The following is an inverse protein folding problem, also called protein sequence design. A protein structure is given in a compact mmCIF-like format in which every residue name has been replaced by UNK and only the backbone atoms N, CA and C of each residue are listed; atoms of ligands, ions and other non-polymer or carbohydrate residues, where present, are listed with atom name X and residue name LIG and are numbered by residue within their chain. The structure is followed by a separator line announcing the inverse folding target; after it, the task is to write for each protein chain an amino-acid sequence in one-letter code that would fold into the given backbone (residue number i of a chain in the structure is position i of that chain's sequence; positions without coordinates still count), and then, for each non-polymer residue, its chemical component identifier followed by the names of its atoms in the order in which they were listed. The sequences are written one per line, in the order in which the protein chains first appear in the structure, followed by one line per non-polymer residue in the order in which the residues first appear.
data_IF_238120629862
#
_entry.id   IF_238120629862
#
_cell.length_a   1.000
_cell.length_b   1.000
_cell.length_c   1.000
_cell.angle_alpha   90.00
_cell.angle_beta   90.00
_cell.angle_gamma   90.00
#
_symmetry.space_group_name_H-M   'P 1'
#
loop_
_entity.id
_entity.type
_entity.pdbx_description
1 polymer ?
#
# COMPACT_ATOMS: atom_id res chain seq x y z
N UNK A 1 35.64 -8.19 -2.13
CA UNK A 1 34.76 -9.02 -1.59
C UNK A 1 33.91 -8.63 -2.63
N UNK A 2 33.44 -9.26 -4.26
CA UNK A 2 32.06 -8.74 -4.71
C UNK A 2 30.90 -9.15 -4.12
N UNK A 3 30.20 -8.66 -3.66
CA UNK A 3 28.73 -8.79 -2.98
C UNK A 3 27.64 -9.18 -4.20
N UNK A 4 27.48 -10.26 -4.06
CA UNK A 4 26.60 -10.96 -4.99
C UNK A 4 25.32 -10.08 -4.71
N UNK A 5 24.25 -9.57 -5.43
CA UNK A 5 22.62 -9.34 -5.73
C UNK A 5 21.95 -10.51 -6.04
N UNK A 6 21.32 -10.95 -5.26
CA UNK A 6 20.45 -12.04 -5.16
C UNK A 6 18.90 -12.00 -5.78
N UNK A 7 18.49 -11.75 -7.15
CA UNK A 7 17.51 -11.60 -7.39
C UNK A 7 16.67 -13.00 -7.51
N UNK A 8 14.95 -12.61 -7.06
CA UNK A 8 14.31 -13.90 -7.11
C UNK A 8 12.99 -13.44 -8.47
N UNK A 9 13.30 -14.70 -9.45
CA UNK A 9 12.55 -14.15 -10.87
C UNK A 9 11.24 -15.41 -10.19
N UNK A 10 11.47 -16.33 -8.87
CA UNK A 10 10.19 -17.41 -8.90
C UNK A 10 11.32 -18.20 -7.29
N UNK A 11 9.77 -18.36 -6.66
CA UNK A 11 10.25 -19.15 -5.30
C UNK A 11 11.48 -20.40 -5.71
N UNK A 12 12.22 -20.61 -5.46
CA UNK A 12 13.33 -21.88 -5.06
C UNK A 12 14.69 -21.75 -6.44
N UNK A 13 14.50 -21.18 -7.05
CA UNK A 13 15.57 -20.68 -7.90
C UNK A 13 17.25 -19.29 -7.65
N UNK A 14 17.79 -19.71 -7.04
CA UNK A 14 18.31 -18.40 -7.07
C UNK A 14 19.21 -18.45 -8.26
N UNK A 15 19.35 -16.98 -8.70
CA UNK A 15 20.41 -16.55 -10.04
C UNK A 15 21.56 -15.68 -9.36
N UNK A 16 22.28 -15.42 -9.13
CA UNK A 16 23.76 -14.32 -8.68
C UNK A 16 23.64 -13.68 -9.65
N UNK A 17 22.82 -12.12 -9.77
CA UNK A 17 23.29 -11.07 -10.51
C UNK A 17 24.12 -10.07 -10.32
N UNK A 18 24.75 -10.38 -11.36
CA UNK A 18 26.71 -9.20 -11.19
C UNK A 18 26.12 -7.59 -11.34
N UNK A 19 26.74 -7.17 -10.79
CA UNK A 19 26.78 -5.38 -11.02
C UNK A 19 26.42 -4.89 -12.07
N UNK A 20 26.75 -5.59 -13.27
CA UNK A 20 26.54 -5.21 -14.61
C UNK A 20 25.79 -5.44 -15.48
N UNK A 21 24.42 -5.76 -14.94
CA UNK A 21 22.96 -6.09 -15.83
C UNK A 21 22.07 -5.22 -15.42
N UNK A 22 22.42 -4.25 -14.51
CA UNK A 22 20.88 -3.30 -14.23
C UNK A 22 20.98 -2.33 -14.83
N UNK A 23 21.74 -2.27 -15.90
CA UNK A 23 21.62 -1.14 -16.57
C UNK A 23 20.91 -1.60 -18.03
N UNK A 24 19.57 -1.08 -17.73
CA UNK A 24 18.91 -0.90 -18.73
C UNK A 24 17.40 -2.06 -19.03
N UNK A 25 17.29 -2.99 -17.99
CA UNK A 25 16.14 -4.03 -17.73
C UNK A 25 15.01 -4.20 -17.21
N UNK A 26 15.97 -3.68 -15.54
CA UNK A 26 15.54 -3.80 -14.42
C UNK A 26 14.51 -2.54 -13.95
N UNK A 27 12.55 -3.06 -14.22
CA UNK A 27 11.69 -1.60 -14.26
C UNK A 27 11.24 -2.25 -12.94
N UNK A 28 11.38 -2.75 -12.31
CA UNK A 28 11.03 -3.13 -10.26
C UNK A 28 11.86 -3.51 -9.56
N UNK A 29 12.16 -3.30 -8.50
CA UNK A 29 12.80 -3.81 -7.41
C UNK A 29 12.23 -4.61 -5.93
N UNK A 30 12.21 -5.53 -5.47
CA UNK A 30 11.23 -5.57 -4.22
C UNK A 30 12.52 -5.97 -3.62
N UNK A 31 13.01 -5.20 -2.06
CA UNK A 31 14.24 -5.08 -1.10
C UNK A 31 13.25 -5.81 -0.06
N UNK A 32 13.79 -6.59 0.38
CA UNK A 32 13.17 -7.65 1.67
C UNK A 32 14.09 -7.31 2.69
N UNK A 33 13.36 -7.43 3.94
CA UNK A 33 14.34 -7.53 5.00
C UNK A 33 13.76 -8.17 6.49
N UNK A 34 14.16 -8.77 7.13
CA UNK A 34 13.74 -9.54 8.14
C UNK A 34 13.42 -8.53 9.32
N UNK A 35 12.07 -8.36 9.91
CA UNK A 35 11.60 -7.64 11.23
C UNK A 35 12.24 -7.56 12.17
N UNK A 36 12.48 -9.00 12.27
CA UNK A 36 13.11 -9.60 13.14
C UNK A 36 14.59 -9.58 13.55
N UNK A 37 15.66 -8.71 12.93
CA UNK A 37 16.89 -8.59 12.57
C UNK A 37 16.92 -7.09 12.21
N UNK A 38 17.74 -6.07 12.99
CA UNK A 38 18.13 -4.94 12.28
C UNK A 38 19.15 -4.72 12.05
N UNK A 39 19.92 -5.80 11.41
CA UNK A 39 21.21 -5.69 10.57
C UNK A 39 20.72 -6.01 9.14
N UNK A 40 19.18 -6.72 9.11
CA UNK A 40 18.88 -7.26 7.45
C UNK A 40 18.08 -5.59 6.87
N UNK A 41 17.32 -5.00 7.81
CA UNK A 41 17.21 -3.76 7.26
C UNK A 41 18.32 -2.62 6.82
N UNK A 42 19.42 -2.53 7.66
CA UNK A 42 20.29 -1.77 7.43
C UNK A 42 21.10 -1.89 5.88
N UNK A 43 21.00 -3.37 5.85
CA UNK A 43 21.47 -4.10 4.63
C UNK A 43 20.37 -4.00 3.50
N UNK A 44 19.26 -3.33 3.72
CA UNK A 44 18.06 -3.15 2.93
C UNK A 44 18.20 -1.43 2.37
N UNK A 45 18.49 -0.84 3.49
CA UNK A 45 18.88 0.47 2.98
C UNK A 45 20.10 0.64 2.06
N UNK A 46 20.95 0.08 2.49
CA UNK A 46 22.25 -0.05 1.44
C UNK A 46 21.79 -0.40 -0.09
N UNK A 47 21.39 -1.42 -0.09
CA UNK A 47 20.66 -1.66 -1.54
C UNK A 47 19.54 -0.85 -2.12
N UNK A 48 18.76 -0.43 -1.63
CA UNK A 48 17.84 0.69 -1.87
C UNK A 48 18.84 1.92 -2.62
N UNK A 49 19.95 2.30 -1.48
CA UNK A 49 20.74 3.31 -1.98
C UNK A 49 21.30 2.76 -3.74
N UNK A 50 22.02 2.13 -3.34
CA UNK A 50 22.76 1.56 -4.62
C UNK A 50 21.61 1.25 -5.65
N UNK A 51 20.22 0.77 -5.87
CA UNK A 51 19.57 0.84 -6.54
C UNK A 51 19.24 1.98 -7.56
N UNK A 52 19.09 3.09 -6.41
CA UNK A 52 18.55 4.05 -6.57
C UNK A 52 19.88 5.26 -7.84
N UNK A 53 21.41 4.59 -7.33
CA UNK A 53 22.28 5.38 -8.29
C UNK A 53 22.50 4.56 -9.22
N UNK A 54 22.47 3.51 -9.63
CA UNK A 54 22.76 2.23 -10.24
C UNK A 54 21.78 2.12 -11.42
N UNK A 55 20.10 2.64 -11.33
CA UNK A 55 19.27 2.53 -12.11
C UNK A 55 18.55 3.53 -12.79
N UNK A 56 17.65 3.42 -13.77
CA UNK A 56 17.20 4.45 -14.33
C UNK A 56 16.17 5.33 -13.51
N UNK A 57 15.96 6.42 -13.76
CA UNK A 57 15.77 7.57 -12.55
C UNK A 57 13.66 6.66 -12.41
N UNK A 58 13.47 5.93 -12.68
CA UNK A 58 12.09 5.24 -12.85
C UNK A 58 11.61 4.35 -12.45
N UNK A 59 12.65 3.56 -12.04
CA UNK A 59 12.58 2.40 -11.36
C UNK A 59 11.42 2.14 -10.15
N UNK A 60 10.43 1.30 -10.33
CA UNK A 60 9.85 1.18 -8.94
C UNK A 60 10.39 0.26 -7.97
N UNK A 61 10.62 1.08 -6.80
CA UNK A 61 11.55 -0.02 -5.41
C UNK A 61 10.29 -0.15 -4.33
N UNK A 62 9.94 -1.51 -4.53
CA UNK A 62 9.49 -1.76 -3.19
C UNK A 62 9.95 -2.53 -2.29
N UNK A 63 9.68 -1.67 -0.88
CA UNK A 63 10.64 -2.29 0.13
C UNK A 63 9.42 -3.27 1.17
N UNK A 64 9.88 -4.32 1.35
CA UNK A 64 9.11 -5.60 2.39
C UNK A 64 9.88 -5.84 3.41
N UNK A 65 9.04 -6.13 4.54
CA UNK A 65 9.54 -6.30 5.73
C UNK A 65 8.94 -7.76 5.96
N UNK A 66 9.57 -8.75 5.70
CA UNK A 66 9.27 -10.37 5.94
C UNK A 66 9.11 -10.25 7.49
N UNK A 67 8.63 -11.65 7.81
CA UNK A 67 8.43 -12.30 9.16
C UNK A 67 6.57 -11.43 9.70
N UNK A 68 6.06 -10.66 8.84
CA UNK A 68 5.08 -9.80 9.77
C UNK A 68 4.26 -10.92 10.81
N UNK A 69 4.28 -11.88 10.59
CA UNK A 69 3.63 -12.72 11.93
C UNK A 69 4.57 -13.30 13.42
N UNK A 70 5.47 -12.50 13.35
CA UNK A 70 6.27 -12.52 14.37
C UNK A 70 6.74 -11.39 15.43
N UNK A 71 5.18 -10.48 15.24
CA UNK A 71 5.18 -9.50 15.80
C UNK A 71 6.26 -9.07 17.39
N UNK A 72 6.14 -10.26 17.86
CA UNK A 72 6.86 -10.50 19.50
C UNK A 72 8.30 -10.26 19.64
N UNK A 73 9.43 -10.38 18.49
CA UNK A 73 10.16 -10.66 17.94
C UNK A 73 10.98 -9.70 17.27
N UNK A 74 10.10 -8.45 17.22
CA UNK A 74 10.30 -7.43 16.23
C UNK A 74 11.52 -6.98 16.68
N UNK A 75 12.45 -6.57 15.76
CA UNK A 75 13.80 -5.32 16.29
C UNK A 75 13.93 -4.20 15.22
N UNK A 76 12.78 -4.66 14.34
CA UNK A 76 12.82 -2.98 13.22
C UNK A 76 11.58 -2.79 13.42
N UNK A 77 11.18 -1.67 14.12
CA UNK A 77 9.65 -1.14 14.03
C UNK A 77 9.10 -0.70 12.61
N UNK A 78 7.91 -0.97 12.78
CA UNK A 78 6.91 -0.89 11.37
C UNK A 78 7.43 1.11 10.75
N UNK A 79 7.08 1.75 11.69
CA UNK A 79 6.95 3.07 11.87
C UNK A 79 8.54 3.55 11.11
N UNK A 80 9.70 3.17 11.67
CA UNK A 80 10.90 3.31 11.13
C UNK A 80 10.95 2.97 9.73
N UNK A 81 10.38 1.92 9.54
CA UNK A 81 11.07 1.19 7.98
C UNK A 81 9.89 1.84 6.98
N UNK A 82 8.74 2.01 7.76
CA UNK A 82 7.62 2.61 6.89
C UNK A 82 7.95 4.15 6.77
N UNK A 83 8.78 5.09 7.85
CA UNK A 83 8.96 6.54 7.54
C UNK A 83 10.65 6.64 6.99
N UNK A 84 11.91 5.13 6.82
CA UNK A 84 12.44 4.89 6.06
C UNK A 84 12.16 4.90 4.32
N UNK A 85 11.54 4.02 3.75
CA UNK A 85 10.76 4.02 2.58
C UNK A 85 10.06 5.32 1.99
N UNK A 86 9.39 6.34 3.09
CA UNK A 86 8.71 7.70 2.65
C UNK A 86 9.96 8.62 2.46
N UNK A 87 11.32 9.04 3.17
CA UNK A 87 11.97 9.65 3.29
C UNK A 87 12.61 9.21 2.33
N UNK A 88 12.87 8.10 1.96
CA UNK A 88 14.17 7.96 0.37
C UNK A 88 13.20 7.41 -0.56
N UNK A 89 11.65 8.17 -0.59
CA UNK A 89 10.94 7.93 -2.06
C UNK A 89 10.93 6.78 -2.43
N UNK A 90 10.38 5.76 -2.00
CA UNK A 90 10.08 4.18 -2.44
C UNK A 90 8.31 4.04 -3.22
N UNK A 91 8.25 3.50 -3.71
CA UNK A 91 7.06 3.07 -4.24
C UNK A 91 5.63 2.45 -3.81
N UNK A 92 6.41 1.75 -2.83
CA UNK A 92 5.48 0.77 -1.87
C UNK A 92 6.38 0.48 -0.53
N UNK A 93 5.54 0.16 0.64
CA UNK A 93 6.39 -0.31 1.94
C UNK A 93 5.09 -1.16 2.03
N UNK A 94 5.75 -2.39 2.47
CA UNK A 94 4.61 -3.72 3.04
C UNK A 94 5.45 -4.52 3.88
N UNK A 95 4.60 -5.16 4.85
CA UNK A 95 5.15 -6.04 5.84
C UNK A 95 4.29 -7.32 5.13
N UNK A 96 5.19 -8.48 4.81
CA UNK A 96 4.72 -9.89 4.81
C UNK A 96 5.12 -10.78 5.32
N UNK A 97 4.19 -12.15 5.09
CA UNK A 97 4.76 -13.27 5.95
C UNK A 97 4.65 -14.33 4.88
N UNK A 98 6.41 -14.72 4.67
CA UNK A 98 6.25 -16.08 3.92
C UNK A 98 6.31 -17.03 4.19
N UNK A 99 5.56 -17.21 5.93
CA UNK A 99 5.51 -18.65 6.80
C UNK A 99 3.52 -18.46 6.44
N UNK A 100 2.93 -17.37 6.47
CA UNK A 100 1.53 -17.29 6.63
C UNK A 100 0.73 -16.76 5.16
N UNK A 101 1.55 -16.33 4.26
CA UNK A 101 1.03 -15.71 2.50
C UNK A 101 0.79 -14.49 3.26
N UNK A 102 0.66 -14.09 4.18
CA UNK A 102 0.13 -12.55 4.94
C UNK A 102 1.03 -11.29 3.59
N UNK A 103 0.35 -10.79 2.86
CA UNK A 103 0.05 -9.90 1.72
C UNK A 103 1.54 -9.88 0.83
N UNK A 104 1.76 -11.35 0.78
CA UNK A 104 3.23 -11.80 -0.30
C UNK A 104 2.14 -11.50 -1.56
N UNK A 105 1.51 -11.84 -1.64
CA UNK A 105 0.47 -12.09 -3.19
C UNK A 105 -0.03 -10.38 -3.40
N UNK A 106 -0.38 -9.77 -2.43
CA UNK A 106 -0.57 -8.67 -2.72
C UNK A 106 0.81 -7.63 -3.16
N UNK A 107 2.21 -7.99 -2.84
CA UNK A 107 3.23 -7.58 -2.24
C UNK A 107 3.67 -7.80 -4.52
N UNK A 108 3.72 -8.43 -4.64
CA UNK A 108 3.88 -9.48 -5.76
C UNK A 108 3.19 -8.81 -6.82
N UNK A 109 1.64 -8.54 -6.77
CA UNK A 109 0.82 -8.53 -7.50
C UNK A 109 0.83 -6.78 -7.84
N UNK A 110 0.98 -5.94 -6.82
CA UNK A 110 1.35 -4.65 -6.66
C UNK A 110 3.03 -4.64 -7.83
N UNK A 111 3.80 -5.16 -7.54
CA UNK A 111 4.81 -5.23 -8.16
C UNK A 111 4.99 -5.64 -9.62
N UNK A 112 4.74 -6.55 -10.03
CA UNK A 112 4.14 -7.25 -11.47
C UNK A 112 3.43 -6.16 -11.88
N UNK A 113 2.04 -5.69 -11.25
CA UNK A 113 1.50 -4.50 -12.18
C UNK A 113 2.72 -3.65 -12.29
N UNK A 114 3.54 -3.15 -11.99
CA UNK A 114 4.47 -1.96 -12.28
C UNK A 114 5.54 -2.32 -13.68
N UNK A 115 6.31 -3.62 -13.01
CA UNK A 115 7.17 -3.96 -13.97
C UNK A 115 6.92 -4.26 -15.57
N UNK A 116 5.52 -4.52 -15.61
CA UNK A 116 4.98 -5.07 -16.98
C UNK A 116 4.89 -3.78 -17.68
N UNK A 117 4.96 -2.72 -16.87
CA UNK A 117 4.30 -1.37 -17.64
C UNK A 117 5.73 -0.65 -18.56
N UNK A 118 7.11 -0.99 -17.62
CA UNK A 118 8.09 -0.41 -18.44
C UNK A 118 8.81 -1.00 -19.37
N UNK A 119 8.63 -2.19 -19.31
CA UNK A 119 9.19 -3.21 -20.75
C UNK A 119 8.28 -3.17 -22.60
N UNK A 120 7.27 -2.33 -22.23
CA UNK A 120 6.47 -1.95 -23.54
C UNK A 120 5.68 -1.01 -23.64
N UNK A 121 6.14 0.50 -24.07
CA UNK A 121 5.01 1.53 -24.74
C UNK A 121 4.65 0.73 -26.20
N UNK A 122 4.15 -0.60 -25.94
CA UNK A 122 3.09 -1.17 -27.10
C UNK A 122 2.08 -2.31 -26.65
N UNK A 123 2.58 -2.97 -25.25
CA UNK A 123 1.86 -4.10 -25.13
C UNK A 123 1.31 -3.94 -23.59
N UNK A 124 0.18 -3.54 -23.48
CA UNK A 124 -0.58 -3.53 -21.92
C UNK A 124 -0.55 -4.76 -21.04
N UNK A 125 -0.92 -4.71 -20.04
CA UNK A 125 -1.56 -5.10 -18.84
C UNK A 125 -3.01 -4.46 -18.69
N UNK A 126 -4.18 -4.76 -19.52
CA UNK A 126 -4.94 -3.58 -20.16
C UNK A 126 -5.31 -2.40 -19.26
N UNK A 127 -4.98 -2.78 -17.55
CA UNK A 127 -5.98 -1.99 -16.66
C UNK A 127 -5.36 -1.45 -15.60
N UNK A 128 -4.20 -0.92 -15.72
CA UNK A 128 -3.45 -0.34 -14.48
C UNK A 128 -2.94 1.12 -14.89
N UNK A 129 -3.32 1.95 -14.20
CA UNK A 129 -2.40 3.76 -13.91
C UNK A 129 -2.07 3.84 -12.81
N UNK A 130 -0.75 4.03 -13.02
CA UNK A 130 0.43 4.45 -11.82
C UNK A 130 1.25 6.02 -12.48
N UNK A 131 0.56 6.80 -11.48
CA UNK A 131 0.67 8.27 -11.13
C UNK A 131 1.10 8.74 -9.86
N UNK A 132 1.77 8.05 -9.45
CA UNK A 132 1.97 8.41 -8.24
C UNK A 132 3.98 9.26 -8.12
N UNK A 133 3.80 10.27 -7.25
CA UNK A 133 5.20 11.16 -7.11
C UNK A 133 5.13 12.29 -8.30
N UNK A 134 3.76 12.48 -9.15
CA UNK A 134 4.00 13.57 -9.99
C UNK A 134 3.73 15.12 -9.58
N UNK A 135 3.64 15.08 -8.29
CA UNK A 135 3.55 16.52 -7.85
C UNK A 135 1.87 17.09 -8.09
N UNK A 136 1.10 16.14 -8.49
CA UNK A 136 -0.29 16.35 -8.94
C UNK A 136 -1.15 17.28 -7.75
N UNK A 137 -1.39 18.38 -7.91
CA UNK A 137 -2.28 19.16 -7.14
C UNK A 137 -3.96 18.43 -7.27
N UNK A 138 -4.44 18.36 -8.04
CA UNK A 138 -5.71 18.13 -9.06
C UNK A 138 -6.09 16.39 -9.72
N UNK A 139 -6.85 15.62 -9.73
CA UNK A 139 -6.97 15.06 -11.23
C UNK A 139 -7.73 15.96 -12.19
N UNK A 140 -7.59 15.82 -12.92
CA UNK A 140 -8.41 16.05 -13.85
C UNK A 140 -9.43 15.30 -14.33
N UNK A 141 -10.54 15.66 -14.54
CA UNK A 141 -12.23 15.32 -15.20
C UNK A 141 -11.76 14.41 -16.01
N UNK A 142 -10.76 14.13 -16.66
CA UNK A 142 -10.42 12.93 -18.02
C UNK A 142 -10.16 11.76 -17.49
N UNK A 143 -9.34 11.75 -16.26
CA UNK A 143 -8.67 10.42 -15.40
C UNK A 143 -10.08 9.84 -14.89
N UNK A 144 -11.26 10.30 -15.48
CA UNK A 144 -12.27 9.61 -14.30
C UNK A 144 -13.54 8.84 -15.54
N UNK A 145 -13.04 8.41 -17.09
CA UNK A 145 -13.10 8.02 -17.87
C UNK A 145 -12.45 6.72 -18.27
N UNK A 146 -11.82 6.47 -16.89
CA UNK A 146 -10.95 4.83 -17.52
C UNK A 146 -11.75 4.03 -16.69
N UNK A 147 -12.70 3.60 -17.74
CA UNK A 147 -13.69 2.28 -17.35
C UNK A 147 -12.67 1.24 -17.55
N UNK A 148 -11.66 0.85 -17.88
CA UNK A 148 -11.20 -0.50 -18.02
C UNK A 148 -10.28 -0.65 -17.08
N UNK A 149 -9.92 0.73 -16.13
CA UNK A 149 -8.55 0.78 -14.90
C UNK A 149 -9.03 -0.21 -13.99
N UNK A 150 -8.29 -1.43 -13.25
CA UNK A 150 -8.40 -1.89 -12.13
C UNK A 150 -7.84 -1.36 -11.19
N UNK A 151 -6.59 -1.32 -11.47
CA UNK A 151 -5.66 -0.51 -10.58
C UNK A 151 -5.27 1.11 -10.56
N UNK A 152 -5.24 1.79 -9.91
CA UNK A 152 -5.06 3.31 -9.77
C UNK A 152 -4.41 3.79 -8.79
N UNK A 153 -3.17 4.10 -9.14
CA UNK A 153 -2.05 4.66 -7.80
C UNK A 153 -1.77 5.93 -7.67
N UNK A 154 -1.83 7.23 -7.09
CA UNK A 154 -1.75 8.58 -6.79
C UNK A 154 -0.96 8.76 -6.20
N UNK A 155 -0.11 8.08 -5.34
CA UNK A 155 0.38 8.10 -4.21
C UNK A 155 1.42 9.29 -4.27
N UNK A 156 2.13 9.97 -2.86
CA UNK A 156 2.99 11.03 -2.58
C UNK A 156 2.77 12.02 -4.31
N UNK A 157 1.70 12.44 -4.43
CA UNK A 157 1.28 13.84 -4.94
C UNK A 157 0.80 14.50 -3.65
N UNK A 158 -0.08 15.54 -4.06
CA UNK A 158 -0.34 16.99 -3.94
C UNK A 158 -1.76 16.85 -3.48
N UNK A 159 -2.50 16.16 -4.13
CA UNK A 159 -3.89 16.15 -4.22
C UNK A 159 -4.76 16.20 -3.20
N UNK A 160 -5.22 17.48 -2.93
CA UNK A 160 -6.22 18.00 -2.15
C UNK A 160 -7.76 17.22 -1.95
N UNK A 161 -8.60 16.95 -2.83
CA UNK A 161 -9.78 16.55 -3.53
C UNK A 161 -9.48 15.12 -4.55
N UNK A 162 -10.51 14.56 -4.69
CA UNK A 162 -10.72 13.56 -5.76
C UNK A 162 -12.13 14.23 -6.41
N UNK A 163 -12.10 13.71 -7.54
CA UNK A 163 -13.51 14.19 -8.53
C UNK A 163 -14.45 13.41 -7.23
N UNK A 164 -15.35 14.49 -7.65
CA UNK A 164 -16.53 14.15 -7.24
C UNK A 164 -17.83 13.11 -7.77
N UNK A 165 -17.59 13.77 -9.20
CA UNK A 165 -18.82 13.16 -10.21
C UNK A 165 -17.91 12.41 -11.71
N UNK A 166 -17.90 11.05 -11.46
CA UNK A 166 -17.65 10.76 -13.23
C UNK A 166 -18.01 9.80 -13.36
N UNK A 167 -18.22 8.99 -14.37
CA UNK A 167 -18.45 7.61 -14.33
C UNK A 167 -17.49 6.94 -13.87
N UNK A 168 -17.29 6.50 -12.63
CA UNK A 168 -16.42 6.10 -12.19
C UNK A 168 -15.40 4.94 -12.86
N UNK A 169 -14.72 4.94 -12.87
CA UNK A 169 -13.16 3.28 -12.40
C UNK A 169 -14.21 2.34 -11.80
N UNK A 170 -15.33 1.89 -12.27
CA UNK A 170 -16.47 1.11 -11.62
C UNK A 170 -15.41 -0.39 -11.99
N UNK A 171 -14.05 -0.38 -12.47
CA UNK A 171 -13.92 -1.94 -12.25
C UNK A 171 -12.42 -1.90 -11.58
N UNK A 172 -12.85 -0.90 -10.66
CA UNK A 172 -11.08 -0.74 -9.86
C UNK A 172 -11.68 -1.48 -8.76
N UNK A 173 -10.51 -2.63 -8.76
CA UNK A 173 -9.90 -3.07 -7.40
C UNK A 173 -9.25 -2.85 -6.11
N UNK A 174 -8.03 -1.80 -6.93
CA UNK A 174 -7.11 -1.32 -5.69
C UNK A 174 -6.80 0.50 -6.35
N UNK A 175 -7.37 0.84 -4.74
CA UNK A 175 -6.76 2.40 -4.80
C UNK A 175 -5.77 3.15 -4.01
N UNK A 176 -5.11 3.55 -4.30
CA UNK A 176 -3.74 3.58 -4.03
C UNK A 176 -3.36 5.21 -3.69
N UNK A 177 -3.51 5.77 -2.84
CA UNK A 177 -3.67 7.55 -2.53
C UNK A 177 -2.84 7.87 -1.25
N UNK A 178 -2.03 7.11 -0.52
CA UNK A 178 -1.11 7.19 0.10
C UNK A 178 -0.37 8.18 0.21
N UNK A 179 -0.02 9.25 1.15
CA UNK A 179 0.82 10.38 1.41
C UNK A 179 0.12 11.89 0.37
N UNK A 180 -0.51 11.97 0.46
CA UNK A 180 -1.30 13.27 -0.04
C UNK A 180 -2.16 14.18 0.95
N UNK A 181 -3.07 15.25 0.23
CA UNK A 181 -3.35 16.47 1.51
C UNK A 181 -4.56 16.16 1.24
N UNK A 182 -5.36 14.75 1.02
CA UNK A 182 -6.57 14.75 1.03
C UNK A 182 -7.55 14.92 2.29
N UNK A 183 -8.30 16.20 2.61
CA UNK A 183 -9.46 16.62 3.81
C UNK A 183 -10.61 15.48 3.94
N UNK A 184 -11.12 14.81 3.09
CA UNK A 184 -12.27 13.88 2.51
C UNK A 184 -12.07 13.02 1.44
N UNK A 185 -12.77 11.78 1.65
CA UNK A 185 -12.98 11.20 0.05
C UNK A 185 -14.31 11.75 -0.21
N UNK A 186 -14.50 11.63 -1.54
CA UNK A 186 -16.08 12.22 -2.01
C UNK A 186 -16.96 10.78 -1.75
N UNK A 187 -18.32 10.78 -1.55
CA UNK A 187 -19.34 10.35 -1.68
C UNK A 187 -19.65 9.28 -2.69
N UNK A 188 -18.92 9.24 -3.91
CA UNK A 188 -18.70 8.34 -5.08
C UNK A 188 -17.86 7.05 -4.80
N UNK A 189 -16.90 7.27 -3.85
CA UNK A 189 -15.67 6.10 -3.37
C UNK A 189 -16.42 4.96 -3.26
N UNK A 190 -17.61 4.90 -2.46
CA UNK A 190 -18.36 4.10 -2.05
C UNK A 190 -19.19 3.22 -3.40
N UNK A 191 -18.97 4.06 -4.20
CA UNK A 191 -19.32 3.17 -5.73
C UNK A 191 -18.61 2.40 -6.11
N UNK A 192 -17.23 2.55 -6.00
CA UNK A 192 -16.19 1.59 -6.69
C UNK A 192 -16.71 0.12 -6.22
N UNK A 193 -17.49 -0.61 -6.01
CA UNK A 193 -18.81 -2.08 -5.53
C UNK A 193 -17.18 -2.96 -5.79
N UNK A 194 -16.52 -2.98 -7.05
CA UNK A 194 -15.14 -3.91 -7.03
C UNK A 194 -13.90 -4.08 -6.15
N UNK A 195 -14.01 -2.88 -5.33
CA UNK A 195 -12.52 -2.21 -4.60
C UNK A 195 -12.50 -3.60 -3.57
N UNK A 196 -10.91 -3.58 -3.71
CA UNK A 196 -10.57 -4.92 -2.64
C UNK A 196 -9.64 -4.12 -1.54
N UNK A 197 -8.92 -3.50 -2.24
CA UNK A 197 -7.77 -2.31 -1.21
C UNK A 197 -7.89 -1.00 -1.69
N UNK A 198 -8.20 -0.67 -0.27
CA UNK A 198 -8.17 1.32 -0.42
C UNK A 198 -6.75 1.82 1.02
N UNK A 199 -5.97 2.11 -0.17
CA UNK A 199 -4.80 2.79 0.91
C UNK A 199 -5.28 4.40 0.98
N UNK A 200 -5.48 4.84 1.70
CA UNK A 200 -4.98 6.25 2.06
C UNK A 200 -4.56 6.95 3.27
N UNK A 201 -3.73 6.28 3.48
CA UNK A 201 -2.56 6.64 4.76
C UNK A 201 -1.63 7.54 4.62
N UNK A 202 -1.48 8.57 5.47
CA UNK A 202 -1.18 9.74 5.94
C UNK A 202 -1.46 10.77 4.62
N UNK A 203 -2.83 11.14 4.99
CA UNK A 203 -3.55 12.19 4.32
C UNK A 203 -3.89 13.04 5.60
N UNK A 204 -5.28 13.49 5.30
CA UNK A 204 -6.09 14.77 6.12
C UNK A 204 -7.36 14.50 6.48
N UNK A 205 -7.86 13.22 6.04
CA UNK A 205 -9.34 12.87 6.13
C UNK A 205 -9.56 12.81 7.60
N UNK A 206 -10.58 14.07 7.64
CA UNK A 206 -11.32 14.02 9.06
C UNK A 206 -12.52 13.53 9.04
N UNK A 207 -13.00 12.45 7.85
CA UNK A 207 -14.29 11.41 8.25
C UNK A 207 -13.95 10.63 6.89
N UNK A 208 -14.87 9.40 7.14
CA UNK A 208 -15.12 8.88 5.82
C UNK A 208 -16.66 8.80 5.38
N UNK A 209 -16.85 8.78 4.19
CA UNK A 209 -18.02 8.77 3.55
C UNK A 209 -18.85 7.90 3.76
N UNK A 210 -20.39 8.45 3.70
CA UNK A 210 -21.57 7.44 4.56
C UNK A 210 -21.20 6.31 3.79
N UNK A 211 -21.99 5.01 4.75
CA UNK A 211 -22.31 3.82 3.84
C UNK A 211 -20.38 2.67 3.14
N UNK A 212 -19.65 3.29 3.77
CA UNK A 212 -18.56 2.24 3.53
C UNK A 212 -19.06 0.91 3.57
N UNK A 213 -19.78 0.18 4.10
CA UNK A 213 -20.59 -1.06 3.71
C UNK A 213 -21.03 -1.43 2.04
N UNK A 214 -21.24 -0.53 1.39
CA UNK A 214 -21.53 -0.39 0.01
C UNK A 214 -20.13 -1.29 -0.39
N UNK A 215 -18.58 -1.19 -0.20
CA UNK A 215 -17.75 -1.54 -0.70
C UNK A 215 -17.29 -3.46 -0.15
N UNK A 216 -18.34 -4.13 -0.34
CA UNK A 216 -18.85 -5.17 0.20
C UNK A 216 -17.12 -6.48 -0.28
N UNK A 217 -16.50 -5.87 -0.73
CA UNK A 217 -15.42 -6.67 -1.47
C UNK A 217 -13.97 -6.03 -1.28
N UNK A 218 -13.89 -5.14 -0.21
CA UNK A 218 -13.18 -4.72 0.08
C UNK A 218 -12.56 -5.57 1.63
N UNK A 219 -11.25 -5.53 1.26
CA UNK A 219 -10.12 -6.94 2.21
C UNK A 219 -9.21 -6.21 3.04
N UNK A 220 -8.48 -4.67 2.36
CA UNK A 220 -8.40 -3.75 2.89
C UNK A 220 -7.99 -2.98 3.00
N UNK A 221 -8.20 -1.71 4.31
CA UNK A 221 -8.71 -0.81 4.46
C UNK A 221 -7.57 0.28 5.82
N UNK A 222 -6.45 1.40 4.73
CA UNK A 222 -5.80 1.55 5.21
C UNK A 222 -6.02 3.28 5.50
N UNK A 223 -6.29 3.83 7.05
CA UNK A 223 -6.79 4.92 7.44
C UNK A 223 -5.36 5.78 8.38
N UNK A 224 -4.26 5.11 8.10
CA UNK A 224 -3.01 5.44 9.32
C UNK A 224 -3.14 6.76 8.99
N UNK A 225 -2.62 7.32 9.89
CA UNK A 225 -2.37 9.23 9.73
C UNK A 225 -2.99 10.03 9.49
N UNK A 226 -4.02 9.69 9.66
CA UNK A 226 -5.46 10.73 9.18
C UNK A 226 -5.84 11.87 10.45
N UNK A 227 -6.84 12.17 10.69
CA UNK A 227 -7.30 13.30 11.34
C UNK A 227 -9.17 12.65 11.72
N UNK A 228 -9.22 11.36 11.36
CA UNK A 228 -10.64 10.55 11.79
C UNK A 228 -10.47 10.81 13.44
N UNK A 229 -11.87 11.39 13.81
CA UNK A 229 -12.33 11.34 14.97
C UNK A 229 -13.39 10.31 15.62
N UNK A 230 -14.19 9.84 14.11
CA UNK A 230 -15.27 8.54 14.43
C UNK A 230 -15.04 7.82 13.46
N UNK A 231 -15.66 7.16 12.80
CA UNK A 231 -15.74 5.93 12.30
C UNK A 231 -16.98 4.71 12.97
N UNK A 232 -17.61 4.94 11.44
CA UNK A 232 -19.02 3.98 11.39
C UNK A 232 -19.07 2.66 11.90
N UNK A 233 -18.83 1.99 13.22
CA UNK A 233 -18.27 0.62 13.49
C UNK A 233 -19.60 -0.15 12.96
N UNK A 234 -20.70 -0.17 12.82
CA UNK A 234 -21.68 -0.73 12.07
C UNK A 234 -21.33 -0.78 10.69
N UNK A 235 -20.84 0.13 9.87
CA UNK A 235 -20.72 0.13 8.15
C UNK A 235 -19.28 -0.55 8.32
N UNK A 236 -18.38 -0.43 9.23
CA UNK A 236 -17.16 -1.75 9.06
C UNK A 236 -17.40 -2.99 9.70
N UNK A 237 -18.31 -2.98 10.15
CA UNK A 237 -19.05 -4.96 10.72
C UNK A 237 -19.12 -5.29 9.37
N UNK A 238 -20.57 -4.58 8.63
CA UNK A 238 -20.93 -4.87 7.84
C UNK A 238 -19.84 -5.24 6.23
N UNK A 239 -18.77 -5.06 6.55
CA UNK A 239 -17.39 -5.44 5.52
C UNK A 239 -17.10 -6.70 5.98
N UNK A 240 -18.07 -7.71 5.49
CA UNK A 240 -17.64 -9.05 5.55
C UNK A 240 -16.28 -9.67 5.46
N UNK A 241 -15.69 -9.12 4.27
CA UNK A 241 -14.64 -9.71 3.67
C UNK A 241 -13.41 -8.56 3.93
N UNK A 242 -13.86 -7.63 5.17
CA UNK A 242 -12.74 -6.81 5.46
C UNK A 242 -11.83 -7.73 6.71
N UNK A 243 -10.75 -7.83 5.92
CA UNK A 243 -9.41 -8.53 6.95
C UNK A 243 -8.62 -8.02 7.64
N UNK A 244 -8.20 -6.22 7.20
CA UNK A 244 -7.12 -5.71 7.85
C UNK A 244 -8.12 -4.37 7.86
N UNK A 245 -7.81 -3.59 9.06
CA UNK A 245 -8.31 -2.19 8.91
C UNK A 245 -7.28 -1.99 10.07
N UNK A 246 -6.30 -0.76 9.27
CA UNK A 246 -5.60 0.54 10.10
C UNK A 246 -6.02 1.37 10.46
N UNK A 247 -6.56 1.71 11.60
CA UNK A 247 -6.42 3.54 11.83
C UNK A 247 -5.01 4.03 12.57
N UNK A 248 -4.34 3.32 13.37
CA UNK A 248 -3.33 4.14 14.01
C UNK A 248 -2.85 5.77 13.56
N UNK A 249 -2.65 6.57 14.24
CA UNK A 249 -2.42 7.88 13.86
C UNK A 249 -3.12 8.99 13.78
N UNK A 250 -4.62 8.02 14.19
CA UNK A 250 -5.91 8.70 13.95
C UNK A 250 -6.45 9.27 15.73
N UNK A 251 -7.18 10.63 15.56
CA UNK A 251 -7.45 11.60 17.02
C UNK A 251 -8.98 10.63 17.31
N UNK A 252 -9.21 9.28 17.10
CA UNK A 252 -10.13 8.78 17.47
C UNK A 252 -10.52 8.64 19.21
N UNK A 253 -11.79 8.96 19.12
CA UNK A 253 -12.15 9.08 20.44
C UNK A 253 -12.45 7.75 21.42
N UNK A 254 -12.03 7.92 22.89
CA UNK A 254 -12.18 6.33 23.57
C UNK A 254 -13.16 5.53 23.46
N UNK A 255 -14.67 5.94 22.89
CA UNK A 255 -15.35 4.93 22.44
C UNK A 255 -15.33 4.57 21.12
N UNK A 256 -15.01 5.14 20.28
CA UNK A 256 -14.42 4.44 18.99
C UNK A 256 -13.23 3.22 19.10
N UNK A 257 -12.55 3.72 19.58
CA UNK A 257 -11.01 2.74 20.15
C UNK A 257 -11.86 1.58 20.93
N UNK A 258 -12.90 1.95 22.00
CA UNK A 258 -13.21 0.34 22.18
C UNK A 258 -14.38 -0.35 21.65
N UNK A 259 -15.25 0.10 20.94
CA UNK A 259 -15.66 -0.42 19.62
C UNK A 259 -15.33 -0.76 18.62
N UNK A 260 -14.10 -0.26 18.14
CA UNK A 260 -12.59 -1.15 17.65
C UNK A 260 -12.28 -2.59 17.51
N UNK A 261 -11.92 -2.32 19.08
CA UNK A 261 -11.58 -3.68 19.89
C UNK A 261 -12.37 -4.50 20.30
N UNK A 262 -13.74 -4.51 20.19
CA UNK A 262 -14.86 -5.12 20.50
C UNK A 262 -15.04 -6.09 19.09
N UNK A 263 -15.04 -5.14 18.38
CA UNK A 263 -15.33 -5.74 16.93
C UNK A 263 -14.27 -6.41 16.53
N UNK A 264 -13.01 -6.10 17.25
CA UNK A 264 -11.74 -7.21 16.80
C UNK A 264 -12.00 -8.57 17.51
N UNK A 265 -12.36 -8.26 18.92
CA UNK A 265 -12.28 -9.57 19.88
C UNK A 265 -13.78 -10.61 19.37
N UNK A 266 -15.11 -9.93 19.06
CA UNK A 266 -15.93 -10.81 18.54
C UNK A 266 -15.65 -11.27 17.03
N UNK A 267 -14.90 -11.09 16.70
CA UNK A 267 -14.17 -11.22 15.15
C UNK A 267 -13.15 -12.37 14.89
N UNK A 268 -12.43 -12.88 15.93
CA UNK A 268 -11.25 -13.88 16.23
C UNK A 268 -10.41 -14.36 14.25
N UNK A 269 -9.65 -13.42 14.07
CA UNK A 269 -8.77 -14.26 13.17
C UNK A 269 -9.29 -13.65 11.62
N UNK A 270 -10.74 -13.49 11.75
CA UNK A 270 -11.41 -12.59 10.85
C UNK A 270 -10.55 -11.04 10.42
N UNK A 271 -11.14 -10.36 11.41
CA UNK A 271 -9.99 -8.96 11.33
C UNK A 271 -9.10 -8.69 12.09
N UNK A 272 -8.03 -8.11 11.38
CA UNK A 272 -6.87 -7.74 11.88
C UNK A 272 -7.20 -5.98 11.91
N UNK A 273 -7.18 -5.37 13.40
CA UNK A 273 -7.55 -4.02 13.56
C UNK A 273 -6.43 -3.58 14.50
N UNK A 274 -5.40 -2.35 13.52
CA UNK A 274 -4.30 -1.34 14.65
C UNK A 274 -5.59 -0.20 15.20
N UNK A 275 -5.10 -0.64 16.64
CA UNK A 275 -5.94 0.57 17.37
C UNK A 275 -4.75 1.28 18.41
N UNK A 276 -4.32 2.13 18.54
CA UNK A 276 -3.05 2.86 18.81
C UNK A 276 -3.68 3.06 20.16
N UNK A 277 -2.56 2.60 21.49
CA UNK A 277 -3.35 3.08 22.80
C UNK A 277 -3.47 1.22 23.63
N UNK A 278 -2.60 0.30 22.86
CA UNK A 278 -2.15 -1.17 23.21
C UNK A 278 -1.14 -0.79 24.74
N UNK A 279 -1.21 -0.16 25.28
CA UNK A 279 -0.15 0.11 26.74
C UNK A 279 -0.93 1.06 27.46
#
# INVERSE_FOLDING_TARGET
MEMVLVVWENPGNERIVRSMWLRGIAHAAIVVYDITNQRTFEKAKMWVKELQEQTSPHIFIALAGNKADLVSRREVKYEDAQSYAVDNNLDLFMEVSAQTDENVENLFVTVLGCTLHMANVSRATPNALYLGKRQLLTLAGTVTNLTEVKILCLSHNNLTELPTRANMLTNLTVLILNHNKLTQLPESVVELIHLICLYVDNNQLSSLPASMKRLKNLQELDLRNNKLKRICIEDISDLKRLTKLSVEGNPLTLEVKRSLLELRAKNPGRINIDVAGEH
#
